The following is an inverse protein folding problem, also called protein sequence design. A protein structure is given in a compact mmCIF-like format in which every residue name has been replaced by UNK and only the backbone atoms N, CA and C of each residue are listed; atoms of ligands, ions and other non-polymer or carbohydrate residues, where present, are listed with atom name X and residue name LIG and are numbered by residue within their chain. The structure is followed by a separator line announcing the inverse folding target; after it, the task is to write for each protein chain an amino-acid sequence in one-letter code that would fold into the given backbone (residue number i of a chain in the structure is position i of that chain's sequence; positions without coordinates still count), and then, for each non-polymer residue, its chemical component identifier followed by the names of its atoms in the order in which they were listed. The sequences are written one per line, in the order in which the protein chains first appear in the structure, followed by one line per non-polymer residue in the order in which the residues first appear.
data_IF_783417830482
#
_entry.id   IF_783417830482
#
_cell.length_a   1.000
_cell.length_b   1.000
_cell.length_c   1.000
_cell.angle_alpha   90.00
_cell.angle_beta   90.00
_cell.angle_gamma   90.00
#
_symmetry.space_group_name_H-M   'P 1'
#
loop_
_entity.id
_entity.type
_entity.pdbx_description
1 polymer ?
#
# COMPACT_ATOMS: atom_id res chain seq x y z
N UNK A 1 29.83 40.59 25.36
CA UNK A 1 28.49 40.67 25.19
C UNK A 1 28.44 39.67 23.30
N UNK A 2 29.34 39.13 22.56
CA UNK A 2 29.32 38.98 21.70
C UNK A 2 29.27 36.87 21.65
N UNK A 3 30.15 36.44 22.97
CA UNK A 3 29.69 34.85 23.07
C UNK A 3 28.33 34.40 23.41
N UNK A 4 27.16 35.17 23.88
CA UNK A 4 26.17 34.71 24.56
C UNK A 4 25.02 34.49 23.51
N UNK A 5 25.31 35.44 21.81
CA UNK A 5 24.53 35.54 21.25
C UNK A 5 24.65 34.14 20.02
N UNK A 6 25.69 33.66 19.44
CA UNK A 6 26.46 32.57 19.33
C UNK A 6 25.98 31.29 19.84
N UNK A 7 25.75 30.80 21.35
CA UNK A 7 25.40 29.93 21.65
C UNK A 7 23.94 30.05 21.62
N UNK A 8 23.08 30.87 21.62
CA UNK A 8 21.77 30.82 21.41
C UNK A 8 20.79 30.48 19.91
N UNK A 9 21.91 31.38 19.69
CA UNK A 9 21.70 31.03 17.60
C UNK A 9 22.30 29.65 17.46
N UNK A 10 22.82 28.61 18.17
CA UNK A 10 23.42 27.25 17.96
C UNK A 10 22.18 26.78 18.68
N UNK A 11 21.51 26.98 19.51
CA UNK A 11 20.59 25.91 20.18
C UNK A 11 19.17 26.31 19.55
N UNK A 12 19.20 27.51 19.26
CA UNK A 12 17.72 27.82 17.96
C UNK A 12 17.72 26.68 16.60
N UNK A 13 19.03 26.50 15.94
CA UNK A 13 19.37 25.93 15.00
C UNK A 13 18.90 24.31 15.22
N UNK A 14 19.65 23.69 15.96
CA UNK A 14 19.43 22.46 16.38
C UNK A 14 18.50 22.39 17.26
N UNK A 15 17.23 23.06 17.46
CA UNK A 15 16.23 22.64 17.72
C UNK A 15 15.14 22.46 16.88
N UNK A 16 15.63 23.35 15.51
CA UNK A 16 14.97 23.37 14.62
C UNK A 16 15.08 21.74 13.74
N UNK A 17 15.95 21.41 13.67
CA UNK A 17 16.34 20.31 12.39
C UNK A 17 15.93 19.23 13.72
N UNK A 18 16.12 18.77 14.82
CA UNK A 18 15.05 17.80 15.95
C UNK A 18 13.83 18.00 15.04
N UNK A 19 13.45 19.49 15.11
CA UNK A 19 11.80 19.38 14.67
C UNK A 19 11.57 18.89 13.40
N UNK A 20 12.46 19.16 12.92
CA UNK A 20 11.79 18.30 10.68
C UNK A 20 12.28 16.83 10.87
N UNK A 21 13.15 16.30 11.29
CA UNK A 21 13.46 15.00 11.88
C UNK A 21 12.62 14.24 12.13
N UNK A 22 11.71 14.73 13.02
CA UNK A 22 10.73 13.75 13.63
C UNK A 22 9.31 14.00 12.72
N UNK A 23 9.71 14.99 12.29
CA UNK A 23 8.29 15.16 11.12
C UNK A 23 8.11 13.94 9.99
N UNK A 24 9.22 14.26 9.39
CA UNK A 24 9.63 13.05 8.44
C UNK A 24 9.28 11.97 8.79
N UNK A 25 9.51 11.20 10.40
CA UNK A 25 9.62 9.74 11.06
C UNK A 25 7.83 9.63 10.62
N UNK A 26 6.95 10.76 11.20
CA UNK A 26 5.75 10.48 11.22
C UNK A 26 5.27 9.85 9.98
N UNK A 27 5.44 11.08 9.05
CA UNK A 27 5.46 11.45 7.70
C UNK A 27 5.48 9.65 7.02
N UNK A 28 6.58 8.90 7.40
CA UNK A 28 7.01 7.51 6.79
C UNK A 28 6.17 6.63 7.09
N UNK A 29 5.70 6.12 8.56
CA UNK A 29 5.34 5.95 9.36
C UNK A 29 3.83 5.63 9.10
N UNK A 30 3.17 6.47 8.40
CA UNK A 30 1.75 6.69 7.57
C UNK A 30 1.72 6.09 6.65
N UNK A 31 2.70 5.68 5.79
CA UNK A 31 2.67 4.97 4.82
C UNK A 31 2.34 3.51 4.42
N UNK A 32 2.91 2.55 6.19
CA UNK A 32 3.49 1.17 6.13
C UNK A 32 2.31 0.66 7.34
N UNK A 33 1.79 -0.43 7.38
CA UNK A 33 1.19 -0.69 8.53
C UNK A 33 1.70 -2.54 8.47
N UNK A 34 1.67 -3.11 9.77
CA UNK A 34 1.95 -4.57 10.23
C UNK A 34 1.01 -5.22 11.06
N UNK A 35 0.75 -6.31 10.51
CA UNK A 35 -0.54 -6.97 11.47
C UNK A 35 -1.91 -7.01 10.65
N UNK A 36 -1.76 -6.39 9.47
CA UNK A 36 -3.00 -6.05 8.17
C UNK A 36 -3.50 -7.49 8.03
N UNK A 37 -4.85 -7.92 8.17
CA UNK A 37 -5.72 -8.90 7.44
C UNK A 37 -5.53 -8.47 5.75
N UNK A 38 -5.40 -9.63 5.35
CA UNK A 38 -5.68 -9.73 3.63
C UNK A 38 -6.14 -10.50 3.59
N UNK A 39 -7.45 -10.41 2.90
CA UNK A 39 -7.95 -11.81 1.70
C UNK A 39 -8.15 -11.40 0.81
N UNK A 40 -9.31 -12.50 -0.14
CA UNK A 40 -8.53 -12.44 -1.90
C UNK A 40 -10.35 -11.92 -2.15
N UNK A 41 -10.02 -11.52 -3.24
CA UNK A 41 -11.29 -11.75 -4.45
C UNK A 41 -10.80 -12.20 -6.01
N UNK A 42 -12.18 -12.63 -6.13
CA UNK A 42 -11.58 -13.07 -7.57
C UNK A 42 -12.21 -12.07 -8.62
N UNK A 43 -11.06 -11.08 -8.80
CA UNK A 43 -10.98 -10.18 -9.70
C UNK A 43 -10.60 -10.75 -11.66
N UNK A 44 -9.98 -11.72 -11.71
CA UNK A 44 -9.61 -12.45 -12.72
C UNK A 44 -9.39 -11.68 -13.56
N UNK A 45 -8.47 -10.66 -13.79
CA UNK A 45 -8.20 -9.26 -14.34
C UNK A 45 -7.78 -9.62 -15.68
N UNK A 46 -7.14 -10.92 -15.91
CA UNK A 46 -6.59 -11.48 -17.38
C UNK A 46 -7.94 -12.04 -17.97
N UNK A 47 -8.71 -12.46 -17.53
CA UNK A 47 -10.16 -12.87 -18.24
C UNK A 47 -10.79 -11.84 -18.52
N UNK A 48 -10.99 -10.67 -18.52
CA UNK A 48 -11.83 -9.57 -18.53
C UNK A 48 -10.28 -8.30 -19.29
N UNK A 49 -9.70 -8.87 -19.66
CA UNK A 49 -8.96 -7.71 -20.47
C UNK A 49 -8.35 -7.02 -19.43
N UNK A 50 -8.07 -6.75 -18.18
CA UNK A 50 -7.69 -5.92 -17.51
C UNK A 50 -8.33 -4.73 -17.38
N UNK A 51 -10.04 -4.75 -17.59
CA UNK A 51 -11.23 -3.79 -17.26
C UNK A 51 -11.28 -3.44 -15.95
N UNK A 52 -11.25 -2.39 -15.22
CA UNK A 52 -11.42 -2.11 -14.09
C UNK A 52 -12.71 -1.93 -14.06
N UNK A 53 -13.32 -1.61 -15.50
CA UNK A 53 -14.97 -1.13 -15.20
C UNK A 53 -15.83 -2.55 -15.49
N UNK A 54 -15.43 -3.57 -15.87
CA UNK A 54 -15.59 -5.22 -15.96
C UNK A 54 -15.56 -5.55 -14.65
N UNK A 55 -14.58 -5.37 -13.56
CA UNK A 55 -14.26 -5.74 -12.30
C UNK A 55 -15.19 -5.02 -11.16
N UNK A 56 -15.99 -3.75 -12.01
CA UNK A 56 -16.57 -3.35 -11.08
C UNK A 56 -15.58 -2.65 -10.05
N UNK A 57 -14.69 -2.58 -10.30
CA UNK A 57 -13.86 -1.54 -8.73
C UNK A 57 -14.06 -0.18 -9.28
N UNK A 58 -13.36 0.37 -7.65
CA UNK A 58 -13.92 1.86 -7.22
C UNK A 58 -13.25 2.53 -8.18
N UNK A 59 -11.82 1.93 -8.17
CA UNK A 59 -10.92 3.33 -8.63
C UNK A 59 -11.32 3.39 -10.50
N UNK A 60 -12.35 2.61 -10.69
CA UNK A 60 -12.52 2.75 -12.01
C UNK A 60 -13.37 4.25 -12.59
N UNK A 61 -13.69 4.55 -11.82
CA UNK A 61 -13.72 6.39 -11.96
C UNK A 61 -12.69 6.75 -12.52
N UNK A 62 -11.87 7.04 -12.17
CA UNK A 62 -10.15 7.68 -12.74
C UNK A 62 -9.49 7.29 -13.13
N UNK A 63 -9.64 5.91 -13.49
CA UNK A 63 -8.04 5.00 -13.92
C UNK A 63 -8.80 3.76 -15.08
N UNK A 64 -10.05 3.78 -15.28
CA UNK A 64 -10.66 2.80 -16.46
C UNK A 64 -9.62 3.28 -17.56
N UNK A 65 -9.42 4.56 -17.99
CA UNK A 65 -8.98 4.46 -19.56
C UNK A 65 -7.16 4.70 -19.09
N UNK A 66 -6.38 4.53 -18.10
CA UNK A 66 -5.19 4.21 -18.09
C UNK A 66 -4.72 2.76 -19.24
N UNK A 67 -3.56 3.03 -19.89
CA UNK A 67 -3.03 2.11 -20.94
C UNK A 67 -2.50 0.42 -20.20
N UNK A 68 -3.31 -0.19 -21.17
CA UNK A 68 -3.44 -1.40 -20.48
C UNK A 68 -2.19 -1.95 -19.73
N UNK A 69 -1.10 -1.48 -20.34
CA UNK A 69 0.63 -1.72 -19.94
C UNK A 69 0.51 -1.31 -18.50
N UNK A 70 -0.12 -0.09 -18.33
CA UNK A 70 -0.02 0.05 -16.74
C UNK A 70 -1.21 -0.91 -16.02
N UNK A 71 -2.46 -1.11 -16.28
CA UNK A 71 -3.40 -1.98 -16.10
C UNK A 71 -2.94 -3.52 -15.15
N UNK A 72 -2.15 -3.54 -15.95
CA UNK A 72 -1.85 -4.99 -16.44
C UNK A 72 -0.25 -5.77 -15.92
N UNK A 73 0.36 -4.48 -15.13
CA UNK A 73 1.69 -4.45 -14.65
C UNK A 73 2.43 -4.93 -13.39
N UNK A 74 0.68 -4.28 -12.52
CA UNK A 74 0.74 -5.31 -11.17
C UNK A 74 -0.08 -6.00 -11.12
N UNK A 75 -0.54 -7.12 -9.88
CA UNK A 75 -1.50 -7.44 -9.85
C UNK A 75 -2.46 -6.39 -8.98
N UNK A 76 -4.04 -6.98 -8.45
CA UNK A 76 -4.52 -5.88 -8.25
C UNK A 76 -4.80 -6.40 -6.77
N UNK A 77 -5.35 -4.95 -6.07
CA UNK A 77 -5.76 -5.04 -4.85
C UNK A 77 -6.77 -3.80 -4.45
N UNK A 78 -8.21 -4.31 -3.50
CA UNK A 78 -8.84 -3.23 -2.90
C UNK A 78 -8.12 -3.04 -1.74
N UNK A 79 -7.90 -1.95 -1.19
CA UNK A 79 -7.46 -1.14 0.11
C UNK A 79 -8.38 -0.80 0.73
N UNK A 80 -8.35 -0.59 2.42
CA UNK A 80 -8.99 0.15 3.23
C UNK A 80 -7.72 -0.03 4.87
N UNK A 81 -6.60 -0.36 4.59
CA UNK A 81 -5.96 -0.62 5.87
C UNK A 81 -5.90 0.55 6.46
N UNK A 82 -4.88 0.32 7.26
CA UNK A 82 -4.52 1.52 8.33
C UNK A 82 -3.37 2.33 7.66
N UNK A 83 -2.46 1.93 6.51
CA UNK A 83 -1.09 2.55 6.33
C UNK A 83 -1.95 3.57 5.03
N UNK A 84 -2.11 4.69 5.42
CA UNK A 84 -2.54 5.92 4.46
C UNK A 84 -3.54 6.47 4.09
N UNK A 85 -4.11 6.79 2.97
CA UNK A 85 -5.35 7.56 2.81
C UNK A 85 -6.19 6.40 2.17
N UNK A 86 -7.39 6.24 2.11
CA UNK A 86 -8.45 5.56 1.57
C UNK A 86 -9.02 6.48 0.19
N UNK A 87 -9.76 5.37 -0.82
CA UNK A 87 -10.68 5.57 -1.55
C UNK A 87 -9.93 6.24 -2.42
N UNK A 88 -10.69 7.41 -3.24
CA UNK A 88 -9.39 8.19 -4.59
C UNK A 88 -7.45 8.80 -4.24
N UNK A 89 -7.67 8.93 -3.12
CA UNK A 89 -5.98 8.81 -2.87
C UNK A 89 -5.31 7.85 -3.18
N UNK A 90 -5.59 6.42 -2.80
CA UNK A 90 -5.06 5.22 -3.12
C UNK A 90 -5.32 4.86 -4.12
N UNK A 91 -6.26 5.06 -5.31
CA UNK A 91 -6.40 4.39 -6.77
C UNK A 91 -4.87 4.74 -7.61
N UNK A 92 -4.23 3.40 -8.06
CA UNK A 92 -3.43 3.70 -9.21
C UNK A 92 -1.86 3.67 -8.36
N UNK A 93 -1.64 3.57 -6.59
CA UNK A 93 -0.56 3.41 -6.07
C UNK A 93 -0.70 1.76 -6.10
N UNK A 94 1.05 2.13 -5.76
CA UNK A 94 1.37 0.24 -5.35
C UNK A 94 1.52 0.38 -3.74
N UNK A 95 1.31 -1.22 -3.47
CA UNK A 95 1.36 -1.59 -1.68
C UNK A 95 2.92 -2.95 -2.37
N UNK A 96 3.92 -2.55 -1.98
CA UNK A 96 4.20 -3.81 -1.09
C UNK A 96 3.61 -4.59 0.11
N UNK A 97 3.16 -6.34 -0.66
CA UNK A 97 2.71 -6.69 0.54
C UNK A 97 3.53 -8.11 0.57
N UNK A 98 3.87 -8.17 2.28
CA UNK A 98 4.24 -9.38 2.92
C UNK A 98 3.63 -10.05 3.68
N UNK A 99 3.67 -11.33 3.73
CA UNK A 99 3.28 -12.55 4.38
C UNK A 99 3.99 -12.74 5.55
N UNK A 100 3.51 -12.25 6.76
CA UNK A 100 4.11 -12.11 7.87
C UNK A 100 5.00 -13.41 8.69
N UNK A 101 4.05 -14.86 8.17
CA UNK A 101 4.60 -15.90 8.18
C UNK A 101 5.70 -16.88 7.59
N UNK A 102 5.51 -15.93 6.45
CA UNK A 102 6.52 -16.77 5.29
C UNK A 102 7.74 -16.20 4.75
N UNK A 103 7.31 -14.48 4.87
CA UNK A 103 8.76 -13.42 4.35
C UNK A 103 7.98 -13.49 2.97
N UNK A 104 7.36 -14.16 2.03
CA UNK A 104 6.55 -13.89 0.79
C UNK A 104 6.37 -13.00 0.39
N UNK A 105 6.51 -12.16 -0.91
CA UNK A 105 6.47 -10.12 -1.58
C UNK A 105 5.66 -10.72 -2.63
N UNK A 106 4.70 -9.51 -2.33
CA UNK A 106 4.32 -9.76 -3.59
C UNK A 106 4.04 -7.76 -4.10
N UNK A 107 4.14 -6.95 -5.02
CA UNK A 107 3.87 -5.64 -5.14
C UNK A 107 2.45 -5.83 -6.23
N UNK A 108 1.01 -5.44 -5.20
CA UNK A 108 0.14 -5.17 -6.08
C UNK A 108 -0.46 -3.71 -6.34
N UNK A 109 -1.34 -3.26 -7.27
CA UNK A 109 -1.98 -1.95 -7.43
C UNK A 109 -3.35 -2.19 -7.28
N UNK A 110 -3.52 -0.70 -6.09
CA UNK A 110 -4.53 -0.41 -5.24
C UNK A 110 -5.20 0.11 -7.10
N UNK A 111 -6.63 -1.13 -7.36
CA UNK A 111 -7.84 -0.77 -8.25
C UNK A 111 -8.87 -0.32 -7.56
N UNK A 112 -9.47 -1.00 -6.18
CA UNK A 112 -10.14 -1.08 -5.22
C UNK A 112 -10.52 -0.36 -4.10
N UNK A 113 -11.56 -0.49 -3.72
CA UNK A 113 -12.27 -0.05 -1.90
C UNK A 113 -12.68 -1.39 -1.19
N UNK A 114 -12.15 -1.73 -0.02
CA UNK A 114 -13.08 -2.63 1.18
C UNK A 114 -13.07 -2.62 2.14
N UNK A 115 -14.01 -2.68 3.52
CA UNK A 115 -14.63 -2.47 4.72
C UNK A 115 -13.98 -3.42 5.57
N UNK A 116 -13.23 -4.16 5.51
CA UNK A 116 -12.55 -5.28 6.31
C UNK A 116 -11.33 -5.09 7.00
N UNK A 117 -11.00 -3.45 6.65
CA UNK A 117 -9.73 -2.45 7.64
C UNK A 117 -8.52 -3.11 7.51
N UNK A 118 -8.49 -3.72 6.06
CA UNK A 118 -6.71 -4.28 5.48
C UNK A 118 -6.83 -4.47 3.69
N UNK A 119 -6.93 -5.72 3.28
CA UNK A 119 -6.33 -5.91 1.98
C UNK A 119 -7.59 -6.76 1.50
N UNK A 120 -7.98 -6.73 0.04
CA UNK A 120 -8.52 -7.67 -0.30
C UNK A 120 -8.04 -7.97 -1.59
N UNK A 121 -6.94 -9.01 -1.98
CA UNK A 121 -6.00 -9.24 -2.79
C UNK A 121 -6.92 -9.55 -4.01
N UNK A 122 -6.45 -9.82 -5.62
CA UNK A 122 -6.58 -11.03 -6.28
C UNK A 122 -6.13 -12.23 -6.00
N UNK A 123 -6.60 -13.17 -6.09
CA UNK A 123 -6.78 -14.58 -5.95
C UNK A 123 -5.16 -15.18 -6.11
N UNK A 124 -4.72 -14.28 -7.79
CA UNK A 124 -3.23 -14.66 -8.05
C UNK A 124 -2.46 -14.27 -6.91
N UNK A 125 -2.89 -12.67 -6.49
CA UNK A 125 -1.62 -12.31 -5.89
C UNK A 125 -1.46 -12.70 -4.07
N UNK A 126 -2.82 -13.11 -4.08
CA UNK A 126 -2.71 -13.86 -2.45
C UNK A 126 -2.04 -15.25 -2.63
N UNK A 127 -2.13 -15.92 -3.64
CA UNK A 127 -1.56 -17.24 -4.06
C UNK A 127 -0.07 -17.30 -4.14
N UNK A 128 0.44 -16.19 -4.55
CA UNK A 128 1.66 -15.58 -4.96
C UNK A 128 2.69 -15.49 -3.59
N UNK A 129 2.05 -15.26 -2.68
CA UNK A 129 2.38 -15.16 -1.26
C UNK A 129 1.89 -15.68 0.04
N UNK A 130 1.17 -16.70 -0.23
CA UNK A 130 0.46 -18.03 0.33
C UNK A 130 1.36 -18.95 0.51
N UNK A 131 2.83 -18.79 0.49
CA UNK A 131 3.73 -20.05 -0.41
C UNK A 131 3.74 -21.59 0.70
N UNK A 132 3.15 -21.11 1.74
CA UNK A 132 2.59 -22.65 2.66
C UNK A 132 1.30 -23.05 2.63
N UNK A 133 0.89 -22.59 1.71
CA UNK A 133 -1.23 -22.59 1.82
C UNK A 133 -1.66 -22.54 2.77
N UNK A 134 -1.24 -21.77 4.37
CA UNK A 134 -2.06 -21.62 5.34
C UNK A 134 -2.98 -20.78 5.20
N UNK A 135 -3.04 -19.35 4.46
CA UNK A 135 -4.17 -18.21 3.91
C UNK A 135 -5.37 -19.22 3.22
N UNK A 136 -4.81 -19.70 1.99
CA UNK A 136 -6.08 -20.70 1.27
C UNK A 136 -6.66 -21.80 2.63
N UNK A 137 -6.01 -21.99 3.81
CA UNK A 137 -6.76 -22.91 4.25
C UNK A 137 -8.00 -22.39 5.44
N UNK A 138 -7.48 -20.78 5.73
CA UNK A 138 -7.96 -20.01 6.87
C UNK A 138 -9.05 -19.28 5.95
N UNK A 139 -8.87 -18.53 4.45
CA UNK A 139 -9.54 -17.57 4.13
C UNK A 139 -9.06 -16.08 4.23
N UNK A 140 -7.61 -16.33 4.99
CA UNK A 140 -6.91 -14.93 5.33
C UNK A 140 -5.31 -14.61 5.66
N UNK A 141 -4.96 -13.76 4.72
CA UNK A 141 -2.80 -14.20 5.64
C UNK A 141 -3.04 -12.86 6.77
N UNK A 142 -1.95 -12.82 7.46
CA UNK A 142 -1.63 -11.75 8.34
C UNK A 142 -0.48 -11.08 7.46
N UNK A 143 -0.17 -9.99 7.12
CA UNK A 143 0.49 -9.53 6.24
C UNK A 143 0.66 -8.06 7.08
N UNK A 144 2.31 -7.62 6.46
CA UNK A 144 2.70 -6.22 6.63
C UNK A 144 2.20 -5.29 5.05
N UNK A 145 2.07 -4.17 5.11
CA UNK A 145 1.72 -3.26 3.82
C UNK A 145 2.53 -1.90 3.68
N UNK A 146 3.12 -2.08 3.00
CA UNK A 146 3.59 -0.13 2.60
C UNK A 146 3.99 0.32 0.97
N UNK A 147 3.05 1.25 1.38
CA UNK A 147 2.90 2.13 -0.05
C UNK A 147 4.83 2.14 -0.69
N UNK A 148 4.65 2.15 -1.71
CA UNK A 148 5.66 2.36 -2.79
C UNK A 148 5.55 2.68 -4.31
N UNK A 149 6.67 3.40 -4.62
CA UNK A 149 7.20 4.22 -5.80
C UNK A 149 6.42 2.60 -7.17
N UNK A 150 5.41 2.73 -7.49
CA UNK A 150 4.96 1.80 -9.10
C UNK A 150 6.56 2.64 -9.84
N UNK A 151 6.72 1.24 -10.75
CA UNK A 151 7.86 1.58 -11.62
C UNK A 151 6.85 1.53 -12.84
N UNK A 152 5.84 2.33 -13.16
CA UNK A 152 5.42 2.45 -14.10
C UNK A 152 5.89 2.86 -15.83
#
# INVERSE_FOLDING_TARGET
MAATDARRMLSLLLLLVAGTAARLSVLAAAQQASGVVATFNLYNPAQIGWDLGAAGAFCATWDADMPLDWRQRYGWTAFCGPSGAHGEPACGRCLAVTNEATGAQAVARVVDQCDNGGLDLDAAVFSQIDTDGAGAASGSLVVDDEFVECQD
#
